data_IF_988628788743
#
_entry.id   IF_988628788743
#
_cell.length_a   1.000
_cell.length_b   1.000
_cell.length_c   1.000
_cell.angle_alpha   90.00
_cell.angle_beta   90.00
_cell.angle_gamma   90.00
#
_symmetry.space_group_name_H-M   'P 1'
#
loop_
_entity.id
_entity.type
_entity.pdbx_description
1 polymer ?
#
# COMPACT_ATOMS: atom_id res chain seq x y z
N UNK A 1 11.45 35.03 -25.37
CA UNK A 1 12.55 34.00 -24.59
C UNK A 1 11.27 33.91 -23.21
N UNK A 2 10.78 33.25 -23.19
CA UNK A 2 9.70 32.76 -22.26
C UNK A 2 9.93 31.95 -21.16
N UNK A 3 10.26 32.24 -19.89
CA UNK A 3 10.56 32.31 -18.67
C UNK A 3 9.27 31.50 -18.44
N UNK A 4 9.71 29.90 -18.28
CA UNK A 4 8.85 28.50 -17.71
C UNK A 4 8.90 28.82 -16.77
N UNK A 5 7.52 29.45 -15.81
CA UNK A 5 7.57 29.24 -14.31
C UNK A 5 7.60 27.62 -13.99
N UNK A 6 8.85 27.28 -13.67
CA UNK A 6 8.74 25.76 -13.17
C UNK A 6 8.35 25.84 -11.97
N UNK A 7 7.24 25.99 -11.30
CA UNK A 7 6.77 25.40 -9.89
C UNK A 7 7.77 24.63 -9.45
N UNK A 8 8.66 24.70 -8.71
CA UNK A 8 9.67 24.18 -7.57
C UNK A 8 8.83 22.62 -7.30
N UNK A 9 9.21 21.59 -8.03
CA UNK A 9 8.56 20.18 -7.58
C UNK A 9 9.14 19.98 -6.17
N UNK A 10 8.28 20.04 -5.62
CA UNK A 10 8.37 19.79 -3.93
C UNK A 10 8.90 18.25 -4.08
N UNK A 11 10.54 17.95 -3.63
CA UNK A 11 10.93 16.72 -3.58
C UNK A 11 10.44 16.25 -2.34
N UNK A 12 9.46 15.07 -2.41
CA UNK A 12 9.42 14.24 -1.70
C UNK A 12 10.10 13.30 -0.73
N UNK A 13 10.33 13.13 0.65
CA UNK A 13 11.07 12.45 1.43
C UNK A 13 10.38 11.24 2.20
N UNK A 14 11.19 10.45 3.03
CA UNK A 14 10.03 9.30 3.75
C UNK A 14 9.10 9.69 4.79
N UNK A 15 9.54 10.88 5.26
CA UNK A 15 9.20 11.52 6.94
C UNK A 15 7.45 12.51 5.69
N UNK A 16 7.42 12.56 4.66
CA UNK A 16 6.17 12.71 3.96
C UNK A 16 5.27 11.43 3.80
N UNK A 17 5.73 10.37 3.69
CA UNK A 17 5.19 9.21 3.86
C UNK A 17 4.53 8.42 4.97
N UNK A 18 5.22 8.94 5.95
CA UNK A 18 4.95 8.53 6.93
C UNK A 18 3.76 9.34 8.17
N UNK A 19 2.82 8.68 8.39
CA UNK A 19 1.79 9.38 9.43
C UNK A 19 2.36 9.35 10.71
N UNK A 20 0.94 10.29 11.61
CA UNK A 20 1.26 10.84 12.57
C UNK A 20 0.91 9.72 13.77
N UNK A 21 0.05 7.94 13.52
CA UNK A 21 0.20 7.28 14.39
C UNK A 21 1.22 6.55 14.55
N UNK A 22 1.21 6.08 16.07
CA UNK A 22 1.93 5.05 16.55
C UNK A 22 2.09 4.01 16.23
N UNK A 23 3.09 3.07 15.89
CA UNK A 23 3.37 1.88 15.09
C UNK A 23 3.01 0.67 16.25
N UNK A 24 2.45 0.08 16.31
CA UNK A 24 1.63 -1.25 17.49
C UNK A 24 1.95 -2.67 17.08
N UNK A 25 3.29 -2.68 16.42
CA UNK A 25 3.61 -4.17 15.89
C UNK A 25 4.32 -4.48 17.21
N UNK A 26 4.84 -5.68 17.15
CA UNK A 26 5.67 -5.95 18.58
C UNK A 26 7.43 -5.97 18.17
N UNK A 27 7.77 -5.40 19.36
CA UNK A 27 9.55 -5.66 19.42
C UNK A 27 10.07 -6.61 18.67
N UNK A 28 11.12 -5.93 17.64
CA UNK A 28 11.39 -6.58 16.96
C UNK A 28 11.27 -7.22 15.57
N UNK A 29 9.76 -7.06 15.70
CA UNK A 29 9.20 -7.72 14.15
C UNK A 29 9.92 -7.49 13.11
N UNK A 30 9.86 -7.85 11.95
CA UNK A 30 10.18 -7.19 10.45
C UNK A 30 9.21 -6.30 10.16
N UNK A 31 8.06 -6.34 10.41
CA UNK A 31 7.20 -5.16 9.79
C UNK A 31 7.40 -4.30 9.75
N UNK A 32 7.99 -3.42 11.16
CA UNK A 32 8.84 -2.46 11.15
C UNK A 32 9.69 -1.89 9.83
N UNK A 33 10.94 -3.18 9.41
CA UNK A 33 11.10 -2.84 8.32
C UNK A 33 10.77 -2.69 7.16
N UNK A 34 9.91 -3.27 6.96
CA UNK A 34 9.09 -2.93 5.50
C UNK A 34 8.26 -2.17 5.68
N UNK A 35 7.79 -1.40 6.56
CA UNK A 35 7.30 0.40 6.49
C UNK A 35 8.34 0.92 6.16
N UNK A 36 9.66 0.72 6.83
CA UNK A 36 10.29 2.13 6.86
C UNK A 36 11.12 1.62 5.12
N UNK A 37 11.25 1.01 4.97
CA UNK A 37 11.63 0.97 3.31
C UNK A 37 10.78 1.11 2.05
N UNK A 38 9.11 1.03 2.74
CA UNK A 38 8.36 1.47 1.72
C UNK A 38 8.03 2.93 2.00
N UNK A 39 8.49 3.68 3.27
CA UNK A 39 8.03 4.93 2.78
C UNK A 39 9.56 5.56 2.49
N UNK A 40 10.66 5.25 2.76
CA UNK A 40 11.94 5.56 1.94
C UNK A 40 11.90 5.27 0.28
N UNK A 41 10.99 4.10 0.01
CA UNK A 41 11.31 3.76 -1.88
C UNK A 41 9.95 4.77 -2.61
N UNK A 42 8.81 5.16 -1.83
CA UNK A 42 8.12 5.33 -2.36
C UNK A 42 8.10 6.83 -3.02
N UNK A 43 9.11 8.18 -2.26
CA UNK A 43 9.26 8.97 -2.89
C UNK A 43 10.09 9.00 -4.33
N UNK A 44 10.39 7.59 -4.51
CA UNK A 44 11.31 7.26 -5.81
C UNK A 44 10.91 6.69 -6.61
N UNK A 45 9.16 6.34 -6.47
CA UNK A 45 8.33 5.95 -7.92
C UNK A 45 7.91 6.57 -8.58
N UNK A 46 8.19 8.06 -9.26
CA UNK A 46 7.23 8.89 -9.23
C UNK A 46 6.12 8.78 -9.39
N UNK A 47 5.39 8.97 -8.46
CA UNK A 47 4.17 9.14 -8.11
C UNK A 47 3.66 9.81 -7.34
N UNK A 48 2.17 10.18 -7.45
CA UNK A 48 1.95 11.35 -6.61
C UNK A 48 1.61 11.12 -5.46
N UNK A 49 2.03 11.81 -4.12
CA UNK A 49 1.50 10.93 -2.79
C UNK A 49 0.18 10.83 -2.75
N UNK A 50 -0.82 11.94 -3.30
CA UNK A 50 -2.01 11.29 -3.31
C UNK A 50 -3.05 10.24 -4.17
N UNK A 51 -1.64 9.80 -5.41
CA UNK A 51 -2.37 8.44 -5.99
C UNK A 51 -1.80 7.25 -5.80
N UNK A 52 -1.25 7.29 -4.43
CA UNK A 52 -0.75 5.83 -3.78
C UNK A 52 -2.28 5.87 -2.96
N UNK A 53 -2.81 4.46 -3.26
CA UNK A 53 -3.76 3.73 -2.49
C UNK A 53 -3.52 2.23 -1.73
N UNK A 54 -3.34 2.17 -0.35
CA UNK A 54 -3.22 1.46 0.62
C UNK A 54 -4.47 0.49 1.09
N UNK A 55 -3.92 -0.86 0.00
CA UNK A 55 -5.56 -1.75 0.89
C UNK A 55 -5.12 -3.02 1.35
N UNK A 56 -5.99 -3.23 2.94
CA UNK A 56 -5.40 -4.48 3.51
C UNK A 56 -6.77 -5.11 4.07
N UNK A 57 -6.27 -6.57 4.70
CA UNK A 57 -7.66 -7.29 5.11
C UNK A 57 -6.97 -6.99 6.57
N UNK A 58 -7.21 -8.19 7.01
CA UNK A 58 -7.11 -7.83 8.88
C UNK A 58 -5.93 -8.99 9.15
N UNK A 59 -5.21 -8.95 9.94
CA UNK A 59 -3.85 -8.84 11.03
C UNK A 59 -3.18 -7.62 11.26
N UNK A 60 -1.48 -8.55 11.98
CA UNK A 60 -0.57 -7.38 12.21
C UNK A 60 -0.52 -6.57 10.31
N UNK A 61 0.11 -7.05 9.71
CA UNK A 61 0.56 -6.54 8.54
C UNK A 61 -0.35 -5.58 7.52
N UNK A 62 -1.72 -5.92 8.39
CA UNK A 62 -2.90 -5.66 7.42
C UNK A 62 -3.34 -3.86 8.42
N UNK A 63 -2.59 -3.40 9.49
CA UNK A 63 -2.33 -2.27 10.03
C UNK A 63 -1.48 -1.27 8.90
N UNK A 64 -1.04 -1.57 7.93
CA UNK A 64 0.22 -1.11 6.93
C UNK A 64 -0.67 0.04 6.45
N UNK A 65 -2.09 0.56 6.47
CA UNK A 65 -2.55 2.09 5.74
C UNK A 65 -2.70 2.63 6.73
N UNK A 66 -2.48 2.46 8.13
CA UNK A 66 -2.62 2.88 8.95
C UNK A 66 -1.16 4.07 9.22
N UNK A 67 -0.07 3.25 8.76
CA UNK A 67 1.25 4.17 8.71
C UNK A 67 1.55 5.04 7.79
N UNK A 68 1.07 4.41 6.77
CA UNK A 68 1.53 5.07 5.46
C UNK A 68 0.81 6.26 5.29
N UNK A 69 0.98 7.39 5.34
CA UNK A 69 0.30 8.88 4.58
C UNK A 69 0.05 8.99 3.48
N UNK A 70 -0.75 8.01 2.96
CA UNK A 70 -1.37 8.29 1.77
C UNK A 70 -2.96 7.80 1.89
N UNK A 71 -3.99 7.68 0.99
CA UNK A 71 -5.15 6.85 1.00
C UNK A 71 -5.11 5.71 1.06
N UNK A 72 -6.09 4.76 2.27
CA UNK A 72 -6.15 3.71 2.42
C UNK A 72 -7.03 2.75 2.71
N UNK A 73 -7.51 2.15 2.95
CA UNK A 73 -8.75 1.35 2.97
C UNK A 73 -7.85 0.01 3.66
N UNK A 74 -8.58 -0.26 5.16
CA UNK A 74 -8.74 -1.20 5.92
C UNK A 74 -9.72 -2.36 5.88
N UNK A 75 -9.77 -3.07 5.18
CA UNK A 75 -11.21 -4.01 4.51
C UNK A 75 -10.90 -5.24 6.01
N UNK A 76 -12.11 -6.00 5.48
CA UNK A 76 -12.41 -7.38 6.01
C UNK A 76 -11.53 -8.13 5.56
N UNK A 77 -11.23 -9.45 6.60
CA UNK A 77 -10.29 -10.22 6.27
C UNK A 77 -10.31 -11.52 5.40
N UNK A 78 -9.06 -11.35 4.20
CA UNK A 78 -9.32 -12.06 3.36
C UNK A 78 -9.83 -11.54 1.86
N UNK A 79 -10.24 -10.19 2.24
CA UNK A 79 -10.97 -9.30 1.32
C UNK A 79 -10.03 -8.24 0.38
N UNK A 80 -8.90 -7.95 0.94
CA UNK A 80 -8.00 -7.04 0.03
C UNK A 80 -8.08 -7.23 -1.23
N UNK A 81 -7.65 -8.48 -1.77
CA UNK A 81 -7.99 -8.40 -3.28
C UNK A 81 -8.85 -7.95 -4.30
N UNK A 82 -10.07 -8.17 -3.39
CA UNK A 82 -11.56 -7.93 -4.10
C UNK A 82 -11.47 -6.48 -3.93
N UNK A 83 -11.29 -5.84 -2.52
CA UNK A 83 -11.04 -4.64 -2.68
C UNK A 83 -10.64 -3.84 -3.82
N UNK A 84 -8.89 -4.59 -3.57
CA UNK A 84 -8.14 -3.40 -4.66
C UNK A 84 -8.39 -3.72 -5.74
N UNK A 85 -8.65 -4.76 -6.33
CA UNK A 85 -9.05 -5.16 -7.79
C UNK A 85 -10.37 -4.27 -8.00
N UNK A 86 -11.22 -3.64 -7.36
CA UNK A 86 -12.46 -2.81 -7.35
C UNK A 86 -11.53 -1.37 -7.83
N UNK A 87 -10.85 -0.90 -6.66
CA UNK A 87 -10.11 0.90 -6.72
C UNK A 87 -9.60 0.66 -8.05
N UNK A 88 -8.39 -0.21 -8.22
CA UNK A 88 -7.97 -0.68 -9.72
C UNK A 88 -8.69 -0.43 -10.93
N UNK A 89 -9.98 -1.28 -10.79
CA UNK A 89 -10.63 -1.29 -12.07
C UNK A 89 -11.33 0.39 -12.23
N UNK A 90 -11.84 0.76 -11.31
CA UNK A 90 -12.53 2.08 -10.83
C UNK A 90 -11.40 3.40 -11.53
N UNK A 91 -10.30 3.09 -11.02
CA UNK A 91 -9.25 4.45 -10.90
C UNK A 91 -8.24 4.09 -11.76
N UNK A 92 -7.94 3.66 -12.73
CA UNK A 92 -6.88 2.78 -13.54
C UNK A 92 -5.67 3.60 -13.25
N UNK A 93 -5.52 4.78 -13.08
CA UNK A 93 -4.12 5.98 -12.87
C UNK A 93 -3.85 5.71 -11.36
N UNK A 94 -4.54 4.95 -10.60
CA UNK A 94 -4.02 4.71 -9.14
C UNK A 94 -3.16 3.98 -8.74
N UNK A 95 -1.87 4.32 -7.86
CA UNK A 95 -1.04 3.54 -7.86
C UNK A 95 -1.81 2.14 -6.30
N UNK A 96 -2.19 1.25 -6.89
CA UNK A 96 -2.70 0.72 -5.61
C UNK A 96 -1.99 -0.62 -5.10
N UNK A 97 -1.68 -0.38 -4.14
CA UNK A 97 -0.85 -1.59 -3.26
C UNK A 97 -1.40 -2.16 -2.00
N UNK A 98 -1.03 -3.20 -1.60
CA UNK A 98 -1.87 -4.14 -0.69
C UNK A 98 -1.01 -4.80 -0.20
N UNK A 99 -1.13 -4.40 1.53
CA UNK A 99 -0.88 -5.17 2.60
C UNK A 99 -1.11 -6.42 2.94
N UNK A 100 -1.05 -8.17 2.74
CA UNK A 100 -1.37 -8.82 3.73
C UNK A 100 -0.71 -9.83 4.37
N UNK A 101 -1.00 -10.52 5.35
CA UNK A 101 -0.74 -11.51 5.87
C UNK A 101 -0.82 -12.68 5.02
N UNK A 102 -0.24 -13.64 5.62
CA UNK A 102 0.09 -15.03 4.86
C UNK A 102 -1.53 -16.13 5.34
N UNK A 103 -2.01 -15.81 6.73
CA UNK A 103 -3.69 -15.94 6.89
C UNK A 103 -4.46 -15.93 6.02
N UNK A 104 -4.26 -14.58 6.13
CA UNK A 104 -5.43 -13.30 5.94
C UNK A 104 -5.22 -13.54 4.02
N UNK A 105 -4.15 -13.66 3.04
CA UNK A 105 -4.40 -13.83 2.03
C UNK A 105 -4.24 -15.19 1.35
N UNK A 106 -3.58 -16.02 1.95
CA UNK A 106 -3.59 -17.47 1.02
C UNK A 106 -4.66 -18.28 1.88
N UNK A 107 -4.82 -18.32 3.25
CA UNK A 107 -5.83 -18.59 3.57
C UNK A 107 -7.75 -18.51 3.52
N UNK A 108 -8.16 -17.50 4.07
CA UNK A 108 -9.32 -16.93 3.90
C UNK A 108 -9.77 -16.00 2.91
N UNK A 109 -9.02 -15.74 2.37
CA UNK A 109 -8.39 -14.79 1.19
C UNK A 109 -7.93 -15.46 -0.28
N UNK A 110 -8.17 -16.91 0.36
CA UNK A 110 -6.84 -18.15 -0.97
C UNK A 110 -7.69 -17.84 -2.57
N UNK A 111 -9.28 -17.75 -2.39
CA UNK A 111 -10.14 -17.25 -3.78
C UNK A 111 -10.03 -16.19 -4.14
N UNK A 112 -9.88 -14.96 -3.59
CA UNK A 112 -9.22 -13.89 -4.56
C UNK A 112 -7.54 -13.66 -4.50
N UNK A 113 -7.34 -14.16 -3.98
CA UNK A 113 -5.63 -14.42 -4.03
C UNK A 113 -5.43 -14.92 -5.64
N UNK A 114 -6.40 -16.32 -5.57
CA UNK A 114 -5.85 -17.02 -6.98
C UNK A 114 -6.62 -15.94 -8.13
N UNK A 115 -7.90 -15.17 -8.33
CA UNK A 115 -8.68 -14.67 -8.93
C UNK A 115 -7.77 -13.38 -8.85
N UNK A 116 -7.11 -12.42 -8.12
CA UNK A 116 -6.02 -11.02 -8.40
C UNK A 116 -4.92 -11.41 -9.35
N UNK A 117 -4.53 -12.61 -9.37
CA UNK A 117 -3.70 -13.28 -9.41
C UNK A 117 -3.90 -13.22 -11.46
N UNK A 118 -5.20 -14.53 -11.31
CA UNK A 118 -5.37 -14.56 -12.41
C UNK A 118 -6.43 -13.34 -13.73
N UNK A 119 -6.63 -12.11 -12.73
CA UNK A 119 -6.80 -11.14 -13.57
C UNK A 119 -5.88 -10.20 -13.72
N UNK A 120 -4.67 -10.06 -13.00
CA UNK A 120 -3.85 -8.81 -13.37
C UNK A 120 -4.04 -7.96 -13.74
N UNK A 121 -4.64 -7.29 -12.97
CA UNK A 121 -5.58 -6.36 -13.30
C UNK A 121 -3.99 -4.68 -12.77
N UNK A 122 -2.94 -5.11 -12.16
CA UNK A 122 -1.96 -4.46 -12.07
C UNK A 122 -1.73 -3.76 -10.27
N UNK A 123 -2.81 -4.02 -9.94
CA UNK A 123 -1.97 -3.97 -8.28
C UNK A 123 -0.74 -4.78 -8.02
N UNK A 124 -0.40 -3.93 -6.73
CA UNK A 124 1.43 -4.16 -6.34
C UNK A 124 0.66 -4.93 -4.84
N UNK A 125 1.30 -6.28 -4.36
CA UNK A 125 1.11 -7.30 -3.68
C UNK A 125 2.10 -7.64 -2.73
N UNK A 126 2.46 -6.95 -1.55
CA UNK A 126 2.98 -7.36 -0.46
C UNK A 126 2.38 -7.94 0.42
N UNK A 127 2.78 -9.50 0.42
CA UNK A 127 3.11 -10.49 1.53
C UNK A 127 3.65 -10.92 2.47
N UNK A 128 3.19 -10.38 3.95
CA UNK A 128 3.87 -10.08 4.81
C UNK A 128 3.97 -11.86 5.51
N UNK A 129 4.84 -12.41 5.50
CA UNK A 129 5.13 -13.70 5.92
C UNK A 129 5.81 -13.95 7.40
N UNK A 130 5.15 -13.49 8.46
CA UNK A 130 5.87 -13.33 9.70
C UNK A 130 5.44 -14.38 10.65
#
# INVERSE_FOLDING_TARGET
MSNENQIPTVQLTAKDFASDQDVKWCPGCGDYSILAQMQRVSPTLGVKKEDFVWVSGIGCSSRFPYYMDTFGIHGIHGRAPAIASGVKIARPELAVWMASGDGDLLSIGGNHFIHICRRNVGVKMILFNN
#
